data_IF_072600265116
#
_entry.id   IF_072600265116
#
_cell.length_a   1.000
_cell.length_b   1.000
_cell.length_c   1.000
_cell.angle_alpha   90.00
_cell.angle_beta   90.00
_cell.angle_gamma   90.00
#
_symmetry.space_group_name_H-M   'P 1'
#
loop_
_entity.id
_entity.type
_entity.pdbx_description
1 polymer ?
#
# COMPACT_ATOMS: atom_id res chain seq x y z
N UNK A 1 -7.24 -36.19 -6.43
CA UNK A 1 -7.51 -36.13 -4.94
C UNK A 1 -6.22 -35.77 -4.14
N UNK A 2 -5.06 -35.59 -4.28
CA UNK A 2 -3.91 -35.52 -3.25
C UNK A 2 -3.20 -34.41 -3.06
N UNK A 3 -3.19 -33.44 -4.59
CA UNK A 3 -2.73 -32.46 -4.69
C UNK A 3 -3.50 -31.46 -3.65
N UNK A 4 -4.59 -31.19 -3.66
CA UNK A 4 -5.28 -30.08 -2.71
C UNK A 4 -4.54 -31.00 -1.40
N UNK A 5 -4.17 -31.70 -0.68
CA UNK A 5 -3.91 -31.73 0.98
C UNK A 5 -2.77 -31.73 0.93
N UNK A 6 -2.17 -32.08 -0.23
CA UNK A 6 -0.31 -31.43 0.11
C UNK A 6 -0.27 -30.25 0.14
N UNK A 7 -0.95 -28.98 -0.81
CA UNK A 7 -0.74 -27.39 -0.89
C UNK A 7 -1.53 -27.09 0.37
N UNK A 8 -2.39 -27.84 0.70
CA UNK A 8 -3.00 -27.06 2.17
C UNK A 8 -2.05 -27.71 3.38
N UNK A 9 -1.11 -28.84 3.33
CA UNK A 9 -0.33 -28.63 4.31
C UNK A 9 0.92 -27.76 4.42
N UNK A 10 0.99 -27.28 2.96
CA UNK A 10 2.52 -26.27 2.88
C UNK A 10 2.11 -25.31 3.24
N UNK A 11 0.94 -24.61 3.35
CA UNK A 11 0.35 -23.75 3.50
C UNK A 11 0.11 -23.85 5.42
N UNK A 12 -0.15 -24.41 5.85
CA UNK A 12 -0.40 -24.89 7.22
C UNK A 12 1.53 -24.43 7.67
N UNK A 13 2.19 -25.32 7.15
CA UNK A 13 3.48 -25.27 8.05
C UNK A 13 4.27 -24.06 7.32
N UNK A 14 4.09 -23.14 6.44
CA UNK A 14 4.21 -21.77 6.33
C UNK A 14 3.82 -20.83 7.38
N UNK A 15 2.40 -21.09 7.60
CA UNK A 15 1.57 -20.44 8.49
C UNK A 15 2.44 -20.40 9.51
N UNK A 16 2.41 -21.70 10.86
CA UNK A 16 2.98 -21.89 11.68
C UNK A 16 4.90 -21.59 12.19
N UNK A 17 5.23 -21.16 10.68
CA UNK A 17 6.79 -20.67 10.71
C UNK A 17 6.79 -18.96 10.76
N UNK A 18 5.69 -18.29 10.10
CA UNK A 18 5.69 -17.40 9.82
C UNK A 18 6.39 -16.00 10.38
N UNK A 19 7.22 -15.25 9.85
CA UNK A 19 7.80 -14.06 10.45
C UNK A 19 7.07 -13.14 9.95
N UNK A 20 7.04 -11.94 10.94
CA UNK A 20 6.39 -10.64 10.49
C UNK A 20 7.23 -9.85 9.62
N UNK A 21 9.29 -10.13 9.39
CA UNK A 21 9.83 -10.34 8.52
C UNK A 21 9.54 -10.49 7.29
N UNK A 22 8.74 -11.36 6.35
CA UNK A 22 8.77 -12.10 5.99
C UNK A 22 6.96 -11.94 4.94
N UNK A 23 6.73 -10.70 5.46
CA UNK A 23 5.70 -9.90 5.52
C UNK A 23 5.75 -9.31 3.79
N UNK A 24 6.81 -8.43 3.57
CA UNK A 24 7.25 -7.83 2.56
C UNK A 24 6.76 -6.35 3.06
N UNK A 25 6.70 -6.21 4.07
CA UNK A 25 6.59 -4.80 4.36
C UNK A 25 8.14 -4.30 4.47
N UNK A 26 8.49 -3.06 4.74
CA UNK A 26 9.65 -1.97 4.94
C UNK A 26 10.05 -2.69 6.55
N UNK A 27 10.79 -2.12 6.47
CA UNK A 27 11.64 -1.89 8.20
C UNK A 27 10.70 -1.10 8.85
N UNK A 28 10.59 -0.37 8.18
CA UNK A 28 10.36 1.26 8.56
C UNK A 28 8.65 0.94 9.20
N UNK A 29 7.78 -0.14 8.27
CA UNK A 29 6.43 -0.14 8.36
C UNK A 29 6.54 -1.33 9.66
N UNK A 30 7.64 -2.16 9.26
CA UNK A 30 7.80 -2.91 10.18
C UNK A 30 7.52 -2.62 12.51
N UNK A 31 8.92 -1.65 12.16
CA UNK A 31 9.20 -0.34 13.04
C UNK A 31 7.36 -0.18 13.94
N UNK A 32 6.82 0.55 13.21
CA UNK A 32 5.31 1.50 12.67
C UNK A 32 4.47 0.31 13.73
N UNK A 33 4.65 -1.14 12.74
CA UNK A 33 3.69 -1.71 13.70
C UNK A 33 4.00 -2.32 14.94
N UNK A 34 5.23 -2.46 15.28
CA UNK A 34 5.60 -2.91 16.71
C UNK A 34 5.99 -1.57 17.54
N UNK A 35 5.76 -0.34 17.02
CA UNK A 35 5.83 0.81 18.13
C UNK A 35 4.80 1.60 17.70
N UNK A 36 3.38 1.35 17.52
CA UNK A 36 2.10 2.18 17.42
C UNK A 36 2.09 3.81 18.13
N UNK A 37 2.14 4.35 17.56
CA UNK A 37 1.32 6.26 18.18
C UNK A 37 0.72 5.10 19.48
N UNK A 38 0.56 6.19 20.81
CA UNK A 38 -0.02 5.86 21.74
C UNK A 38 -1.27 6.67 22.19
N UNK A 39 -0.86 7.88 21.06
CA UNK A 39 -1.95 8.66 21.26
C UNK A 39 -2.18 9.65 19.48
N UNK A 40 -3.34 10.22 19.36
CA UNK A 40 -3.88 10.44 18.74
C UNK A 40 -2.75 12.12 17.98
N UNK A 41 -2.77 12.14 16.95
CA UNK A 41 -1.85 13.70 16.86
C UNK A 41 -3.12 14.37 17.18
N UNK A 42 -2.53 15.49 18.06
CA UNK A 42 -3.22 16.43 18.65
C UNK A 42 -3.33 18.23 17.72
N UNK A 43 -4.22 18.94 17.68
CA UNK A 43 -5.01 19.57 16.78
C UNK A 43 -3.66 20.83 16.65
N UNK A 44 -2.82 21.32 18.17
CA UNK A 44 -1.71 22.00 18.45
C UNK A 44 -0.53 21.85 17.46
N UNK A 45 0.00 20.03 17.15
CA UNK A 45 0.81 19.85 16.46
C UNK A 45 0.82 19.54 14.98
N UNK A 46 -0.89 20.37 14.36
CA UNK A 46 -0.85 20.63 12.94
C UNK A 46 -1.25 22.28 12.36
N UNK A 47 0.42 22.57 11.91
CA UNK A 47 -0.94 23.81 11.02
C UNK A 47 -1.29 23.63 10.16
N UNK A 48 -2.18 25.17 10.10
CA UNK A 48 -3.46 25.44 9.17
C UNK A 48 -2.86 24.85 7.96
N UNK A 49 -1.88 24.97 7.36
CA UNK A 49 -1.76 24.16 5.84
C UNK A 49 -2.07 22.62 6.08
N UNK A 50 -1.38 22.01 6.92
CA UNK A 50 -1.10 20.81 7.59
C UNK A 50 -2.83 20.36 7.93
N UNK A 51 -3.29 20.88 8.20
CA UNK A 51 -4.97 20.59 8.45
C UNK A 51 -5.66 20.67 7.07
N UNK A 52 -5.28 21.62 6.48
CA UNK A 52 -5.39 21.77 5.15
C UNK A 52 -5.77 20.79 4.05
N UNK A 53 -4.13 20.42 4.03
CA UNK A 53 -3.58 19.22 3.23
C UNK A 53 -4.26 17.85 3.67
N UNK A 54 -4.78 17.33 5.32
CA UNK A 54 -5.04 16.14 5.51
C UNK A 54 -6.70 15.75 5.05
N UNK A 55 -7.74 17.39 5.67
CA UNK A 55 -8.84 17.58 4.92
C UNK A 55 -8.56 17.28 3.52
N UNK A 56 -7.98 17.87 2.49
CA UNK A 56 -8.17 17.57 1.01
C UNK A 56 -7.49 16.13 0.59
N UNK A 57 -6.45 15.57 1.49
CA UNK A 57 -6.23 14.15 1.25
C UNK A 57 -7.74 13.09 1.80
N UNK A 58 -8.11 13.43 2.72
CA UNK A 58 -9.19 12.29 3.15
C UNK A 58 -10.48 12.80 2.14
N UNK A 59 -10.54 13.56 1.21
CA UNK A 59 -11.68 13.86 0.58
C UNK A 59 -11.68 13.67 -0.50
N UNK A 60 -10.31 13.31 -1.15
CA UNK A 60 -9.64 12.93 -2.30
C UNK A 60 -9.02 11.84 -2.61
N UNK A 61 -9.52 10.75 -1.24
CA UNK A 61 -8.82 9.82 -0.87
C UNK A 61 -9.24 8.57 -2.43
N UNK A 62 -10.08 8.61 -2.87
CA UNK A 62 -10.32 7.61 -4.21
C UNK A 62 -10.62 8.46 -5.59
N UNK A 63 -9.92 9.35 -5.69
CA UNK A 63 -9.33 10.48 -6.93
C UNK A 63 -8.26 10.85 -7.28
N UNK A 64 -7.81 10.64 -8.35
CA UNK A 64 -6.44 10.68 -8.94
C UNK A 64 -5.38 11.52 -8.19
N UNK A 65 -4.20 11.46 -8.22
CA UNK A 65 -3.07 12.43 -7.79
C UNK A 65 -3.33 13.31 -8.38
N UNK A 66 -3.67 13.88 -9.80
CA UNK A 66 -4.10 15.05 -10.54
C UNK A 66 -5.17 16.24 -9.84
N UNK A 67 -6.13 15.64 -8.82
CA UNK A 67 -7.04 16.02 -8.74
C UNK A 67 -6.44 17.15 -7.32
N UNK A 68 -6.08 15.81 -6.31
CA UNK A 68 -5.50 16.63 -5.03
C UNK A 68 -4.37 17.50 -5.49
N UNK A 69 -3.39 17.59 -6.70
CA UNK A 69 -2.52 18.22 -6.44
C UNK A 69 -3.29 19.97 -7.12
N UNK A 70 -4.02 19.68 -8.21
CA UNK A 70 -4.71 21.20 -8.24
C UNK A 70 -5.61 21.79 -7.14
N UNK A 71 -6.01 20.86 -6.51
CA UNK A 71 -6.61 21.85 -5.26
C UNK A 71 -5.72 22.36 -4.28
N UNK A 72 -4.93 21.55 -3.78
CA UNK A 72 -3.35 22.28 -2.97
C UNK A 72 -3.01 23.29 -3.87
N UNK A 73 -2.42 23.30 -5.51
CA UNK A 73 -2.60 24.43 -6.27
C UNK A 73 -3.65 25.83 -6.07
N UNK A 74 -4.81 25.62 -6.44
CA UNK A 74 -5.67 26.64 -5.80
C UNK A 74 -5.84 27.22 -4.47
N UNK A 75 -5.41 26.27 -3.05
CA UNK A 75 -5.50 26.93 -1.94
C UNK A 75 -3.95 27.80 -1.54
N UNK A 76 -3.15 27.29 -2.59
CA UNK A 76 -1.40 28.32 -2.32
C UNK A 76 -1.67 29.71 -3.05
N UNK A 77 -2.27 29.61 -4.34
CA UNK A 77 -2.67 30.75 -5.02
C UNK A 77 -3.75 31.88 -4.56
N UNK A 78 -4.74 31.07 -3.33
CA UNK A 78 -5.30 32.06 -2.34
C UNK A 78 -4.68 32.68 -0.95
N UNK A 79 -4.10 31.68 -0.62
CA UNK A 79 -3.15 31.92 0.57
C UNK A 79 -1.91 31.31 0.64
N UNK A 80 -0.78 32.33 0.01
CA UNK A 80 0.44 32.10 -0.64
C UNK A 80 1.15 31.72 1.17
N UNK A 81 1.02 32.07 1.97
CA UNK A 81 1.67 31.66 3.30
C UNK A 81 1.46 30.30 3.79
N UNK A 82 0.45 29.38 3.32
CA UNK A 82 0.25 28.18 3.51
C UNK A 82 1.68 27.48 2.99
N UNK A 83 1.87 26.81 4.51
CA UNK A 83 2.70 25.38 4.02
C UNK A 83 1.48 24.37 3.72
N UNK A 84 1.77 23.97 2.46
CA UNK A 84 1.17 22.99 2.18
C UNK A 84 2.20 21.81 1.37
N UNK A 85 2.39 20.78 1.54
CA UNK A 85 3.11 19.79 1.11
C UNK A 85 2.78 19.06 -0.03
N UNK A 86 3.74 19.17 -0.91
CA UNK A 86 3.49 17.84 -2.19
C UNK A 86 3.11 16.70 -1.92
N UNK A 87 2.33 16.09 -3.10
CA UNK A 87 1.41 14.84 -2.40
C UNK A 87 2.54 13.77 -2.34
N UNK A 88 3.78 14.06 -2.51
CA UNK A 88 4.82 12.70 -2.24
C UNK A 88 4.92 12.88 -1.01
N UNK A 89 5.07 13.96 -0.41
CA UNK A 89 5.46 14.59 1.28
C UNK A 89 4.18 14.07 1.99
N UNK A 90 3.05 14.46 1.48
CA UNK A 90 1.35 14.47 2.02
C UNK A 90 1.41 12.79 2.27
N UNK A 91 1.83 11.95 1.39
CA UNK A 91 1.37 9.83 1.22
C UNK A 91 2.86 10.05 2.75
N UNK A 92 3.96 10.95 2.59
CA UNK A 92 5.07 10.22 3.45
C UNK A 92 4.49 10.45 4.46
N UNK A 93 3.69 11.82 5.11
CA UNK A 93 3.65 12.50 6.49
C UNK A 93 2.26 11.74 6.77
N UNK A 94 1.53 11.44 6.03
CA UNK A 94 0.21 10.09 6.21
C UNK A 94 0.67 8.76 6.58
N UNK A 95 1.54 8.75 5.93
CA UNK A 95 2.07 7.03 6.54
C UNK A 95 2.78 7.24 7.43
N UNK A 96 3.67 8.21 7.91
CA UNK A 96 4.04 8.34 9.46
C UNK A 96 3.47 8.37 10.81
N UNK A 97 2.46 9.35 10.42
CA UNK A 97 0.93 9.96 11.06
C UNK A 97 0.16 8.52 11.42
N UNK A 98 -0.20 7.40 10.50
CA UNK A 98 -1.49 6.77 10.96
C UNK A 98 -0.49 5.56 10.58
N UNK A 99 0.96 5.11 10.21
CA UNK A 99 1.73 3.49 10.38
C UNK A 99 0.70 2.75 9.48
N UNK A 100 -0.08 2.67 8.51
CA UNK A 100 -0.11 2.28 7.96
C UNK A 100 0.13 2.68 6.31
N UNK A 101 0.20 1.35 6.02
CA UNK A 101 1.23 1.09 4.71
C UNK A 101 0.61 0.02 3.38
N UNK A 102 0.48 0.19 2.49
CA UNK A 102 0.31 -0.62 1.44
C UNK A 102 0.85 -1.91 1.43
N UNK A 103 0.41 -3.15 1.50
CA UNK A 103 1.54 -4.61 1.13
C UNK A 103 0.75 -4.78 -0.47
N UNK A 104 1.57 -4.84 -1.07
CA UNK A 104 1.19 -5.49 -2.82
C UNK A 104 1.65 -6.92 -3.05
N UNK A 105 0.71 -7.90 -2.53
CA UNK A 105 0.71 -9.27 -3.11
C UNK A 105 0.41 -9.35 -4.43
N UNK A 106 0.99 -9.85 -5.58
CA UNK A 106 0.70 -10.82 -6.55
C UNK A 106 -0.21 -11.26 -6.69
N UNK A 107 -1.30 -11.06 -8.02
CA UNK A 107 -2.98 -11.96 -7.62
C UNK A 107 -2.89 -11.98 -9.49
N UNK A 108 -3.56 -12.85 -9.44
CA UNK A 108 -4.46 -13.46 -10.96
C UNK A 108 -4.63 -12.38 -11.40
N UNK A 109 -4.29 -11.94 -12.67
CA UNK A 109 -4.47 -10.26 -13.33
C UNK A 109 -6.16 -10.60 -13.75
N UNK A 110 -6.63 -11.76 -14.81
CA UNK A 110 -7.92 -11.57 -15.03
C UNK A 110 -9.09 -11.32 -13.64
N UNK A 111 -8.91 -12.23 -12.97
CA UNK A 111 -10.22 -13.01 -11.97
C UNK A 111 -9.83 -12.95 -10.65
N UNK A 112 -8.62 -12.37 -10.31
CA UNK A 112 -7.95 -12.22 -9.01
C UNK A 112 -8.79 -13.49 -8.16
N UNK A 113 -8.79 -14.84 -8.66
CA UNK A 113 -8.82 -16.18 -7.89
C UNK A 113 -7.72 -16.23 -7.22
N UNK A 114 -6.78 -16.12 -6.80
CA UNK A 114 -5.16 -16.79 -6.73
C UNK A 114 -4.44 -15.61 -6.41
N UNK A 115 -4.08 -14.91 -5.16
CA UNK A 115 -2.57 -14.60 -5.00
C UNK A 115 -1.11 -15.46 -4.52
N UNK A 116 -0.42 -15.18 -5.64
CA UNK A 116 0.98 -15.73 -5.83
C UNK A 116 1.67 -15.60 -4.26
N UNK A 117 1.55 -16.08 -3.57
CA UNK A 117 2.05 -16.23 -2.27
C UNK A 117 1.96 -17.52 -1.70
N UNK A 118 3.27 -17.91 -0.42
CA UNK A 118 3.34 -18.98 0.05
C UNK A 118 3.42 -20.03 -1.15
N UNK A 119 3.02 -21.19 -1.15
CA UNK A 119 3.48 -22.55 -2.06
C UNK A 119 3.53 -22.16 -3.56
N UNK A 120 2.88 -21.12 -3.60
CA UNK A 120 2.73 -20.26 -5.30
C UNK A 120 3.41 -19.15 -5.65
N UNK A 121 4.11 -19.01 -4.73
CA UNK A 121 4.57 -17.62 -5.05
C UNK A 121 5.75 -17.57 -6.33
N UNK A 122 6.10 -18.73 -6.59
CA UNK A 122 7.06 -19.27 -7.74
C UNK A 122 6.10 -19.48 -8.96
N UNK A 123 4.87 -19.00 -9.21
CA UNK A 123 3.98 -19.34 -10.25
C UNK A 123 3.78 -18.29 -11.39
N UNK A 124 4.59 -18.50 -12.62
CA UNK A 124 4.71 -17.51 -13.26
C UNK A 124 3.01 -17.59 -14.00
N UNK A 125 2.10 -17.98 -13.87
CA UNK A 125 0.75 -18.55 -14.20
C UNK A 125 -0.21 -18.95 -13.23
N UNK A 126 -1.32 -18.18 -13.42
CA UNK A 126 -2.34 -18.59 -12.47
C UNK A 126 -2.94 -20.40 -12.95
N UNK A 127 -3.14 -21.40 -11.85
CA UNK A 127 -3.42 -22.52 -12.36
C UNK A 127 -4.67 -22.99 -12.62
N UNK A 128 -5.41 -21.78 -12.48
CA UNK A 128 -7.38 -21.75 -12.77
C UNK A 128 -7.23 -21.73 -14.36
N UNK A 129 -6.63 -20.45 -14.77
CA UNK A 129 -7.09 -19.43 -15.99
C UNK A 129 -5.83 -19.21 -16.62
N UNK A 130 -4.55 -19.61 -16.39
CA UNK A 130 -3.66 -19.78 -16.97
C UNK A 130 -3.00 -18.64 -17.36
N UNK A 131 -3.59 -17.56 -16.78
CA UNK A 131 -3.19 -16.35 -17.03
C UNK A 131 -1.72 -16.23 -16.31
N UNK A 132 -0.77 -15.16 -16.90
CA UNK A 132 0.82 -14.96 -16.61
C UNK A 132 0.60 -13.93 -15.62
N UNK A 133 1.25 -14.26 -14.64
CA UNK A 133 1.20 -12.79 -13.46
C UNK A 133 2.01 -11.79 -13.91
N UNK A 134 1.69 -10.70 -12.86
CA UNK A 134 2.31 -9.43 -13.58
C UNK A 134 3.59 -9.53 -13.26
N UNK A 135 4.52 -9.42 -14.79
CA UNK A 135 5.95 -8.77 -14.30
C UNK A 135 6.19 -7.73 -13.23
N UNK A 136 6.98 -8.31 -12.60
CA UNK A 136 7.76 -7.15 -11.78
C UNK A 136 8.89 -6.38 -12.42
N UNK A 137 8.47 -5.34 -13.20
CA UNK A 137 9.49 -4.27 -13.80
C UNK A 137 10.36 -4.10 -12.07
N UNK A 138 11.48 -4.12 -12.43
CA UNK A 138 12.26 -3.30 -11.17
C UNK A 138 12.19 -2.10 -11.03
N UNK A 139 11.50 -2.18 -9.94
CA UNK A 139 11.27 -0.50 -9.56
C UNK A 139 9.76 -0.12 -10.41
N UNK A 140 8.89 -0.39 -9.98
CA UNK A 140 7.95 1.02 -9.79
C UNK A 140 7.24 1.07 -10.93
N UNK A 141 6.44 -0.06 -11.41
CA UNK A 141 4.45 0.38 -12.16
C UNK A 141 4.72 -1.36 -12.84
N UNK A 142 3.60 -1.89 -12.58
CA UNK A 142 3.46 -2.94 -13.04
C UNK A 142 2.28 -2.69 -14.43
N UNK A 143 2.65 -3.14 -15.57
CA UNK A 143 1.07 -3.03 -17.19
C UNK A 143 1.52 -4.30 -17.66
N UNK A 144 0.15 -4.54 -18.01
CA UNK A 144 -0.33 -5.90 -19.06
C UNK A 144 0.67 -6.07 -20.37
N UNK A 145 1.04 -7.62 -19.94
CA UNK A 145 1.69 -7.97 -21.27
C UNK A 145 0.58 -7.51 -22.33
N UNK A 146 0.93 -7.07 -23.51
CA UNK A 146 -0.01 -7.41 -24.83
C UNK A 146 0.56 -8.31 -25.43
#
# INVERSE_FOLDING_TARGET
>A
MEWNVWIGLKFISLLQNMKLEDSGMSEMDIYFLQNPRSHPISDFELDVGLKLLLKLWLAFSSAPKTIYTAACQAALKTFPDLNILSYDQAKTLIHQISGVAPIFTDMCPTKSCVAFMGPFKDLNACLQYGAKCWKSSSGKKRVPLK
#
